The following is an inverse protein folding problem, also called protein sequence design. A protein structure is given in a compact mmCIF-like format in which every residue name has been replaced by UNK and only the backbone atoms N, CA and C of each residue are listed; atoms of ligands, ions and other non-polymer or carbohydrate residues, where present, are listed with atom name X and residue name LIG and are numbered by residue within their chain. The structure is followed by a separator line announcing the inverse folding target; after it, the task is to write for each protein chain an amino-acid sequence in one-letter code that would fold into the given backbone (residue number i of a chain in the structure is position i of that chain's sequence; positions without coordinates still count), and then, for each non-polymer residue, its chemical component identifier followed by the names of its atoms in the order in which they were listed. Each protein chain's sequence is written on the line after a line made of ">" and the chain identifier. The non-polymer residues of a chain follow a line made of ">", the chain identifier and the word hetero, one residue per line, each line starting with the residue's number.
data_IF_607986370901
#
_entry.id   IF_607986370901
#
_cell.length_a   1.000
_cell.length_b   1.000
_cell.length_c   1.000
_cell.angle_alpha   90.00
_cell.angle_beta   90.00
_cell.angle_gamma   90.00
#
_symmetry.space_group_name_H-M   'P 1'
#
loop_
_entity.id
_entity.type
_entity.pdbx_description
1 polymer ?
#
# COMPACT_ATOMS: atom_id res chain seq x y z
N UNK A 1 15.20 5.43 10.76
CA UNK A 1 14.91 6.60 10.04
C UNK A 1 13.09 6.47 10.81
N UNK A 2 12.76 7.57 12.11
CA UNK A 2 11.69 7.30 12.54
C UNK A 2 10.56 7.82 11.48
N UNK A 3 9.73 6.55 11.85
CA UNK A 3 8.14 6.82 11.08
C UNK A 3 7.58 7.89 11.42
N UNK A 4 7.62 9.37 10.47
CA UNK A 4 7.37 10.93 10.76
C UNK A 4 5.85 10.83 10.62
N UNK A 5 5.19 9.82 10.34
CA UNK A 5 3.78 9.87 9.82
C UNK A 5 2.91 9.96 10.54
N UNK A 6 3.24 9.96 12.13
CA UNK A 6 1.80 9.66 13.34
C UNK A 6 1.92 10.90 13.55
N UNK A 7 2.31 12.50 13.63
CA UNK A 7 1.89 13.39 14.48
C UNK A 7 1.35 14.00 13.46
N UNK A 8 1.17 14.28 12.07
CA UNK A 8 1.07 15.04 10.79
C UNK A 8 -0.39 15.17 11.00
N UNK A 9 -1.93 14.24 11.22
CA UNK A 9 -3.19 14.39 11.41
C UNK A 9 -3.44 15.23 12.81
N UNK A 10 -3.29 15.20 13.60
CA UNK A 10 -3.57 15.38 14.99
C UNK A 10 -3.01 16.87 15.26
N UNK A 11 -1.46 17.13 14.89
CA UNK A 11 -1.16 18.52 14.68
C UNK A 11 -1.86 19.44 13.81
N UNK A 12 -2.52 18.94 12.43
CA UNK A 12 -3.69 19.68 11.58
C UNK A 12 -4.91 20.08 12.75
N UNK A 13 -5.39 18.68 13.42
CA UNK A 13 -6.66 18.81 14.04
C UNK A 13 -6.43 20.34 14.74
N UNK A 14 -5.24 20.00 16.02
CA UNK A 14 -5.32 21.10 16.89
C UNK A 14 -4.59 22.40 16.07
N UNK A 15 -3.75 22.92 15.03
CA UNK A 15 -4.08 24.13 14.47
C UNK A 15 -5.63 24.71 13.46
N UNK A 16 -6.23 23.44 13.42
CA UNK A 16 -7.34 24.00 12.98
C UNK A 16 -8.15 24.47 13.85
N UNK A 17 -8.33 23.55 15.00
CA UNK A 17 -9.05 24.71 16.54
C UNK A 17 -9.27 26.06 16.36
N UNK A 18 -7.51 26.11 16.53
CA UNK A 18 -7.26 27.60 16.56
C UNK A 18 -7.78 28.57 15.46
N UNK A 19 -7.84 28.01 14.26
CA UNK A 19 -7.77 28.45 13.00
C UNK A 19 -9.56 28.57 13.13
N UNK A 20 -10.31 27.53 13.24
CA UNK A 20 -11.87 27.84 13.51
C UNK A 20 -12.54 28.85 14.20
N UNK A 21 -11.90 29.26 15.31
CA UNK A 21 -12.11 29.59 16.27
C UNK A 21 -11.74 31.21 16.16
N UNK A 22 -10.35 31.14 15.34
CA UNK A 22 -10.01 32.77 14.82
C UNK A 22 -9.48 32.62 13.74
N UNK A 23 -10.81 32.61 12.49
CA UNK A 23 -10.22 32.36 10.86
C UNK A 23 -9.99 33.59 10.49
N UNK A 24 -9.85 34.38 11.27
CA UNK A 24 -9.10 36.28 10.87
C UNK A 24 -7.89 36.65 11.21
N UNK A 25 -7.54 35.58 12.04
CA UNK A 25 -5.79 36.24 12.62
C UNK A 25 -4.86 35.51 11.91
N UNK A 26 -3.80 35.95 11.07
CA UNK A 26 -3.01 35.80 10.08
C UNK A 26 -2.14 34.42 10.61
N UNK A 27 -1.95 34.58 11.92
CA UNK A 27 -1.30 33.90 12.72
C UNK A 27 -2.14 32.27 12.73
N UNK A 28 -3.12 32.50 13.28
CA UNK A 28 -3.83 31.47 13.06
C UNK A 28 -3.84 30.76 11.35
N UNK A 29 -3.81 31.62 10.55
CA UNK A 29 -4.00 30.47 9.33
C UNK A 29 -2.60 30.16 8.80
N UNK A 30 -1.54 30.71 8.91
CA UNK A 30 -0.35 30.34 9.23
C UNK A 30 0.31 29.30 9.70
N UNK A 31 0.09 29.07 10.92
CA UNK A 31 -0.15 27.66 12.05
C UNK A 31 -0.62 26.81 11.09
N UNK A 32 -1.80 26.97 10.62
CA UNK A 32 -2.91 25.91 10.03
C UNK A 32 -1.91 25.60 8.47
N UNK A 33 -1.59 26.32 7.90
CA UNK A 33 -1.08 25.90 6.62
C UNK A 33 0.41 25.44 6.83
N UNK A 34 0.99 25.68 7.74
CA UNK A 34 2.46 24.69 8.29
C UNK A 34 2.18 23.45 8.32
N UNK A 35 1.00 22.97 9.68
CA UNK A 35 0.98 21.69 9.53
C UNK A 35 0.01 20.91 8.33
N UNK A 36 -0.34 21.62 7.10
CA UNK A 36 -1.09 20.81 6.27
C UNK A 36 -0.16 21.22 5.21
N UNK A 37 0.87 21.84 4.91
CA UNK A 37 1.56 21.52 3.75
C UNK A 37 3.05 20.11 3.98
N UNK A 38 3.20 19.42 4.83
CA UNK A 38 3.87 17.98 4.79
C UNK A 38 2.80 17.23 5.31
N UNK A 39 1.03 17.54 5.19
CA UNK A 39 0.22 16.39 5.11
C UNK A 39 -0.02 16.23 3.38
N UNK A 40 -0.11 17.48 2.84
CA UNK A 40 -0.37 17.72 1.33
C UNK A 40 1.10 17.00 0.47
N UNK A 41 2.56 17.31 0.92
CA UNK A 41 3.41 16.75 0.09
C UNK A 41 3.45 15.14 0.38
N UNK A 42 2.98 14.58 1.44
CA UNK A 42 2.84 13.03 1.92
C UNK A 42 1.54 12.61 1.35
N UNK A 43 0.55 13.44 0.54
CA UNK A 43 -0.50 12.75 0.19
C UNK A 43 -0.25 12.38 -1.32
N UNK A 44 0.25 14.24 -2.19
CA UNK A 44 0.97 14.16 -3.14
C UNK A 44 1.80 13.27 -4.08
N UNK A 45 2.43 12.66 -3.31
CA UNK A 45 3.81 11.62 -3.21
C UNK A 45 3.25 10.42 -3.50
N UNK A 46 1.72 9.75 -2.75
CA UNK A 46 1.11 8.89 -2.85
C UNK A 46 -0.09 8.82 -4.04
N UNK A 47 -0.78 10.25 -4.62
CA UNK A 47 -1.65 10.42 -5.50
C UNK A 47 -1.69 9.29 -6.88
N UNK A 48 -0.61 8.90 -7.33
CA UNK A 48 -0.25 8.25 -8.55
C UNK A 48 -1.23 7.42 -8.08
N UNK A 49 -0.53 6.24 -7.38
CA UNK A 49 -1.43 5.10 -7.06
C UNK A 49 -2.69 4.38 -6.83
N UNK A 50 -3.06 6.01 -6.11
CA UNK A 50 -4.26 5.50 -5.69
C UNK A 50 -5.27 7.03 -6.15
N UNK A 51 -6.99 6.63 -5.87
CA UNK A 51 -7.66 7.51 -6.44
C UNK A 51 -7.88 8.36 -4.91
N UNK A 52 -7.96 7.57 -3.70
CA UNK A 52 -8.31 8.53 -2.38
C UNK A 52 -7.16 9.01 -2.46
N UNK A 53 -5.80 8.42 -2.62
CA UNK A 53 -4.52 9.98 -2.07
C UNK A 53 -4.51 10.90 -3.42
N UNK A 54 -5.10 11.13 -4.85
CA UNK A 54 -5.59 12.01 -5.34
C UNK A 54 -6.52 13.38 -4.90
N UNK A 55 -7.29 12.48 -4.84
CA UNK A 55 -8.10 13.24 -4.16
C UNK A 55 -8.06 14.12 -2.56
N UNK A 56 -7.31 13.41 -1.58
CA UNK A 56 -6.80 13.97 -0.42
C UNK A 56 -5.79 15.06 -0.73
N UNK A 57 -4.60 14.88 -1.53
CA UNK A 57 -4.04 15.72 -2.36
C UNK A 57 -4.39 17.33 -2.91
N UNK A 58 -5.40 16.64 -3.55
CA UNK A 58 -6.23 18.17 -4.37
C UNK A 58 -6.91 18.96 -3.19
N UNK A 59 -7.67 18.12 -2.19
CA UNK A 59 -8.28 18.64 -1.03
C UNK A 59 -7.26 20.01 0.11
N UNK A 60 -6.04 19.00 0.21
CA UNK A 60 -5.20 19.49 0.87
C UNK A 60 -4.73 21.17 -0.01
N UNK A 61 -4.71 20.69 -0.69
CA UNK A 61 -4.57 21.99 -1.98
C UNK A 61 -5.28 23.20 -1.79
N UNK A 62 -6.47 22.83 -1.53
CA UNK A 62 -7.64 24.10 -1.71
C UNK A 62 -7.79 24.42 -0.10
N UNK A 63 -7.06 23.48 0.85
CA UNK A 63 -7.67 23.75 2.37
C UNK A 63 -6.21 24.96 2.75
N UNK A 64 -5.21 24.73 1.69
CA UNK A 64 -4.20 25.99 2.03
C UNK A 64 -4.53 27.28 1.03
N UNK A 65 -5.36 27.00 0.04
CA UNK A 65 -5.66 28.41 -0.48
C UNK A 65 -7.12 28.94 0.38
N UNK A 66 -7.64 28.01 0.69
CA UNK A 66 -9.00 28.63 1.43
C UNK A 66 -8.73 29.42 3.10
N UNK A 67 -7.98 28.95 3.61
CA UNK A 67 -7.32 28.87 4.96
C UNK A 67 -6.77 31.03 4.70
N UNK A 68 -5.80 30.61 3.22
CA UNK A 68 -5.21 32.07 2.84
C UNK A 68 -6.02 33.36 2.58
N UNK A 69 -7.33 32.48 1.58
CA UNK A 69 -8.33 33.78 1.59
C UNK A 69 -8.95 33.83 2.39
N UNK A 70 -9.33 33.72 3.55
CA UNK A 70 -9.80 33.63 4.71
C UNK A 70 -9.14 34.83 5.88
N UNK A 71 -8.09 34.72 5.80
CA UNK A 71 -7.81 36.09 6.36
C UNK A 71 -7.90 37.17 6.08
N UNK A 72 -7.43 37.59 4.49
CA UNK A 72 -7.53 38.35 3.68
C UNK A 72 -9.00 38.86 3.19
N UNK A 73 -9.90 38.04 3.54
CA UNK A 73 -11.22 38.32 3.56
C UNK A 73 -11.86 39.62 3.96
N UNK A 74 -12.30 40.51 3.23
CA UNK A 74 -13.13 41.51 3.85
C UNK A 74 -13.93 41.76 4.92
N UNK A 75 -13.66 42.59 6.00
CA UNK A 75 -14.21 43.12 7.52
C UNK A 75 -15.84 42.74 7.75
N UNK A 76 -16.34 43.85 6.47
CA UNK A 76 -17.99 43.51 6.01
C UNK A 76 -18.77 41.98 4.76
N UNK A 77 -17.77 41.75 4.11
CA UNK A 77 -18.32 41.01 3.49
C UNK A 77 -18.27 38.97 3.53
N UNK A 78 -16.40 39.10 4.66
CA UNK A 78 -16.09 38.04 4.25
C UNK A 78 -16.46 36.57 5.19
N UNK A 79 -17.08 37.19 6.11
CA UNK A 79 -17.88 35.98 6.64
C UNK A 79 -18.72 34.98 6.30
N UNK A 80 -18.56 34.55 5.19
CA UNK A 80 -19.09 33.33 3.91
C UNK A 80 -17.48 32.91 4.37
N UNK A 81 -17.42 33.57 3.70
CA UNK A 81 -15.67 33.06 3.12
C UNK A 81 -15.00 32.49 4.51
N UNK A 82 -14.78 33.23 5.24
CA UNK A 82 -14.03 32.30 6.38
C UNK A 82 -15.08 30.77 7.14
N UNK A 83 -16.07 30.98 6.74
CA UNK A 83 -16.97 29.45 7.19
C UNK A 83 -16.63 28.97 6.24
N UNK A 84 -16.77 28.89 4.84
CA UNK A 84 -16.21 27.92 3.79
C UNK A 84 -15.07 27.61 4.09
N UNK A 85 -14.04 28.63 4.46
CA UNK A 85 -12.95 27.77 4.25
C UNK A 85 -12.37 26.97 5.93
N UNK A 86 -13.40 27.16 6.63
CA UNK A 86 -13.23 26.04 7.65
C UNK A 86 -13.63 24.68 7.49
N UNK A 87 -14.96 24.57 6.66
CA UNK A 87 -15.57 23.47 6.33
C UNK A 87 -14.34 23.23 5.34
N UNK A 88 -13.72 23.32 4.51
CA UNK A 88 -13.15 23.12 3.29
C UNK A 88 -11.61 22.23 3.95
N UNK A 89 -11.22 23.29 5.18
CA UNK A 89 -9.85 22.63 5.85
C UNK A 89 -10.18 21.51 6.81
N UNK A 90 -11.33 21.36 7.39
CA UNK A 90 -11.73 20.15 8.28
C UNK A 90 -11.86 18.60 7.04
N UNK A 91 -12.96 19.12 5.97
CA UNK A 91 -13.08 18.03 5.13
C UNK A 91 -11.48 17.84 4.42
N UNK A 92 -10.53 18.16 4.33
CA UNK A 92 -9.00 18.00 3.62
C UNK A 92 -8.83 17.19 4.39
N UNK A 93 -8.70 17.85 5.81
CA UNK A 93 -8.16 16.73 6.96
C UNK A 93 -8.29 15.26 7.10
N UNK A 94 -10.04 15.37 7.10
CA UNK A 94 -10.86 14.33 7.41
C UNK A 94 -10.05 13.25 5.25
N UNK A 95 -10.50 13.43 4.54
CA UNK A 95 -10.16 13.09 3.60
C UNK A 95 -8.40 12.34 3.58
N UNK A 96 -7.85 13.09 3.79
CA UNK A 96 -6.22 12.72 4.87
C UNK A 96 -6.65 11.49 5.72
N UNK A 97 -7.26 11.84 6.18
CA UNK A 97 -7.27 10.64 7.48
C UNK A 97 -7.82 9.38 7.16
N UNK A 98 -8.80 9.54 6.02
CA UNK A 98 -9.70 8.41 5.17
C UNK A 98 -8.71 7.71 4.30
N UNK A 99 -7.71 8.56 3.59
CA UNK A 99 -6.63 8.02 2.73
C UNK A 99 -5.57 7.61 3.38
N UNK A 100 -5.29 7.85 4.76
CA UNK A 100 -4.33 7.31 5.67
C UNK A 100 -4.56 5.74 6.72
N UNK A 101 -5.86 5.64 6.55
CA UNK A 101 -6.66 4.79 7.20
C UNK A 101 -6.59 3.17 6.09
N UNK A 102 -6.98 3.88 5.19
CA UNK A 102 -7.02 2.75 3.79
C UNK A 102 -5.46 2.30 3.97
N UNK A 103 -4.34 2.84 4.27
CA UNK A 103 -3.24 3.04 3.97
C UNK A 103 -2.30 2.16 4.86
N UNK A 104 -2.89 2.35 5.81
CA UNK A 104 -1.52 1.78 6.73
C UNK A 104 -2.29 0.30 7.88
N UNK A 105 -1.03 -0.61 7.47
CA UNK A 105 -1.41 -2.11 8.10
C UNK A 105 -0.80 -1.83 9.81
N UNK A 106 -1.00 -0.97 10.84
CA UNK A 106 -0.60 -1.12 11.88
C UNK A 106 -2.05 -0.21 12.82
N UNK A 107 -1.67 -0.99 13.99
CA UNK A 107 -2.68 -0.81 15.25
C UNK A 107 -2.27 0.16 15.92
N UNK A 108 -3.10 0.93 17.14
CA UNK A 108 -3.02 2.20 17.83
C UNK A 108 -1.55 1.41 18.98
N UNK A 109 -1.19 0.22 18.81
CA UNK A 109 -0.47 -0.08 19.34
C UNK A 109 0.64 -0.22 18.57
N UNK A 110 0.57 0.03 16.91
CA UNK A 110 2.16 -0.07 15.98
C UNK A 110 2.70 -1.71 15.73
N UNK A 111 1.77 -2.72 16.15
CA UNK A 111 1.00 -3.83 15.59
C UNK A 111 1.40 -3.95 14.31
N UNK A 112 1.17 -4.58 13.30
CA UNK A 112 1.46 -4.83 12.28
C UNK A 112 0.14 -5.52 12.16
N UNK A 113 -1.34 -4.89 11.41
CA UNK A 113 -2.57 -5.66 11.21
C UNK A 113 -2.94 -5.05 9.69
N UNK A 114 -3.30 -5.89 8.69
CA UNK A 114 -3.00 -5.37 7.51
C UNK A 114 -4.78 -5.94 7.45
N UNK A 115 -5.40 -5.28 6.57
CA UNK A 115 -6.77 -5.44 6.38
C UNK A 115 -7.15 -6.97 5.88
N UNK A 116 -7.87 -7.96 6.16
CA UNK A 116 -7.74 -8.95 5.70
C UNK A 116 -8.32 -9.04 4.33
N UNK A 117 -6.38 -9.85 3.65
CA UNK A 117 -6.77 -9.94 1.79
C UNK A 117 -6.29 -8.97 1.19
N UNK A 118 -5.48 -8.26 1.92
CA UNK A 118 -4.69 -6.95 1.37
C UNK A 118 -3.51 -6.69 1.83
N UNK A 119 -2.61 -8.22 2.70
CA UNK A 119 -0.94 -7.63 2.54
C UNK A 119 -0.60 -7.52 1.50
N UNK A 120 -0.66 -8.65 0.54
CA UNK A 120 -0.54 -8.79 -1.12
C UNK A 120 -1.04 -8.55 -2.10
N UNK A 121 -0.43 -8.06 -2.98
CA UNK A 121 -1.42 -7.78 -4.55
C UNK A 121 -1.43 -9.15 -5.01
N UNK A 122 -1.03 -10.20 -4.92
CA UNK A 122 -1.02 -11.52 -5.14
C UNK A 122 -1.40 -12.53 -4.68
N UNK A 123 -1.26 -13.78 -4.63
CA UNK A 123 -1.20 -14.82 -3.79
C UNK A 123 -0.05 -15.81 -4.22
N UNK A 124 0.36 -16.75 -3.55
CA UNK A 124 1.48 -17.59 -4.43
C UNK A 124 0.64 -17.89 -5.34
N UNK A 125 -0.33 -18.92 -5.18
CA UNK A 125 -1.26 -19.40 -6.14
C UNK A 125 -1.64 -18.66 -7.60
N UNK A 126 -1.51 -17.21 -7.57
CA UNK A 126 -1.78 -16.27 -8.81
C UNK A 126 -0.01 -16.37 -9.42
N UNK A 127 1.00 -16.36 -8.76
CA UNK A 127 2.11 -16.74 -9.10
C UNK A 127 2.25 -18.22 -10.55
N UNK A 128 2.02 -19.25 -9.41
CA UNK A 128 1.75 -20.29 -9.92
C UNK A 128 1.24 -20.66 -11.17
N UNK A 129 -0.08 -19.85 -10.93
CA UNK A 129 -1.07 -20.04 -12.65
C UNK A 129 -0.31 -19.04 -13.37
N UNK A 130 0.23 -17.67 -12.95
CA UNK A 130 0.94 -16.68 -14.23
C UNK A 130 2.26 -17.35 -14.54
N UNK A 131 2.51 -18.62 -13.80
CA UNK A 131 4.30 -19.42 -14.07
C UNK A 131 3.36 -20.43 -15.33
N UNK A 132 2.26 -21.19 -14.89
CA UNK A 132 1.92 -22.24 -15.74
C UNK A 132 1.55 -21.52 -17.24
N UNK A 133 1.22 -20.79 -16.97
CA UNK A 133 0.90 -19.66 -18.81
C UNK A 133 1.80 -19.26 -19.39
N UNK A 134 2.77 -19.16 -18.67
CA UNK A 134 4.57 -19.17 -19.81
C UNK A 134 5.28 -20.21 -19.63
N UNK A 135 4.92 -21.36 -18.91
CA UNK A 135 5.26 -22.92 -19.15
C UNK A 135 5.01 -23.10 -20.72
N UNK A 136 3.59 -23.20 -20.65
CA UNK A 136 2.93 -23.51 -21.86
C UNK A 136 1.38 -23.41 -22.16
N UNK A 137 0.34 -24.45 -23.19
CA UNK A 137 -1.01 -25.16 -22.69
C UNK A 137 -0.91 -25.98 -21.89
N UNK A 138 -0.24 -27.26 -22.00
CA UNK A 138 -0.20 -28.16 -21.53
C UNK A 138 0.16 -28.20 -20.07
N UNK A 139 0.45 -27.02 -19.34
CA UNK A 139 0.83 -27.03 -18.08
C UNK A 139 -0.63 -26.40 -16.92
N UNK A 140 -0.71 -26.80 -16.11
CA UNK A 140 -1.47 -26.21 -15.40
C UNK A 140 -1.17 -26.32 -13.21
N UNK A 141 -1.63 -25.42 -12.84
CA UNK A 141 -1.00 -25.14 -11.55
C UNK A 141 -2.53 -25.32 -10.60
N UNK A 142 -2.62 -26.15 -9.83
CA UNK A 142 -3.81 -26.08 -8.89
C UNK A 142 -3.53 -25.27 -7.49
N UNK A 143 -3.97 -24.25 -6.97
CA UNK A 143 -3.71 -23.76 -5.96
C UNK A 143 -4.37 -24.91 -4.89
N UNK A 144 -3.16 -24.68 -3.54
CA UNK A 144 -3.29 -25.76 -1.92
C UNK A 144 -4.28 -24.49 -1.53
N UNK A 145 -4.57 -25.35 -0.53
CA UNK A 145 -5.74 -24.35 -0.03
C UNK A 145 -5.18 -23.08 1.23
N UNK A 146 -6.07 -22.49 0.80
CA UNK A 146 -6.22 -20.76 1.24
C UNK A 146 -5.10 -19.95 -0.08
N UNK A 147 -4.44 -20.73 -0.55
CA UNK A 147 -3.71 -19.82 -1.81
C UNK A 147 -2.24 -19.53 -1.59
N UNK A 148 -1.12 -20.31 -0.12
CA UNK A 148 -0.55 -20.25 0.49
C UNK A 148 0.84 -21.00 -0.37
N UNK A 149 0.28 -21.72 -1.53
CA UNK A 149 0.94 -22.11 -2.59
C UNK A 149 0.18 -22.41 -3.71
N UNK A 150 1.21 -23.09 -4.92
CA UNK A 150 0.69 -23.66 -6.12
C UNK A 150 1.29 -25.03 -6.44
N UNK A 151 0.56 -26.02 -7.20
CA UNK A 151 1.19 -27.09 -7.47
C UNK A 151 1.04 -27.01 -8.81
N UNK A 152 2.32 -26.87 -9.56
CA UNK A 152 2.36 -26.85 -11.23
C UNK A 152 2.63 -28.54 -11.27
N UNK A 153 1.99 -28.91 -12.57
CA UNK A 153 1.73 -30.16 -12.93
C UNK A 153 1.84 -30.09 -14.97
N UNK A 154 2.47 -30.94 -15.37
CA UNK A 154 2.67 -30.93 -16.74
C UNK A 154 1.17 -31.77 -17.09
N UNK A 155 0.18 -31.83 -18.39
CA UNK A 155 -0.53 -32.39 -18.87
C UNK A 155 -0.43 -33.39 -18.88
N UNK A 156 -0.79 -34.98 -18.22
CA UNK A 156 -0.67 -36.51 -18.51
C UNK A 156 0.47 -36.98 -16.75
N UNK A 157 1.73 -35.90 -16.86
CA UNK A 157 2.40 -36.21 -16.17
C UNK A 157 1.34 -36.41 -14.48
N UNK A 158 2.23 -37.62 -13.74
CA UNK A 158 1.75 -37.68 -12.12
C UNK A 158 2.60 -36.76 -11.05
N UNK A 159 3.38 -36.38 -11.57
CA UNK A 159 4.58 -35.79 -10.63
C UNK A 159 4.37 -34.55 -10.99
N UNK A 160 4.83 -33.06 -10.61
CA UNK A 160 4.92 -32.07 -10.32
C UNK A 160 5.98 -31.30 -9.38
N UNK A 161 5.45 -29.82 -9.37
CA UNK A 161 6.57 -28.62 -8.05
C UNK A 161 5.47 -28.29 -7.62
N UNK A 162 5.70 -28.44 -6.40
CA UNK A 162 4.89 -27.62 -5.26
C UNK A 162 5.81 -26.26 -5.37
N UNK A 163 5.10 -25.16 -5.48
CA UNK A 163 5.83 -23.55 -5.01
C UNK A 163 4.87 -23.06 -3.77
N UNK A 164 5.58 -23.31 -2.82
CA UNK A 164 5.16 -22.15 -1.45
C UNK A 164 6.18 -21.41 -0.75
N UNK A 165 5.82 -21.14 0.43
CA UNK A 165 6.99 -20.29 1.36
C UNK A 165 7.45 -20.65 2.45
N UNK A 166 8.56 -20.79 2.57
CA UNK A 166 8.92 -21.46 3.98
C UNK A 166 9.00 -20.69 4.95
N UNK A 167 8.48 -21.30 5.80
CA UNK A 167 8.28 -20.68 7.08
C UNK A 167 9.05 -21.29 8.37
N UNK A 168 9.72 -22.20 7.99
CA UNK A 168 10.39 -23.26 8.72
C UNK A 168 11.62 -22.31 9.57
N UNK A 169 12.02 -22.17 11.21
CA UNK A 169 12.49 -20.69 11.55
C UNK A 169 14.05 -20.46 10.93
N UNK A 170 14.64 -21.48 9.96
CA UNK A 170 15.85 -21.04 9.23
C UNK A 170 15.96 -19.50 9.71
N UNK A 171 16.49 -18.54 10.04
CA UNK A 171 16.89 -16.70 9.71
C UNK A 171 17.29 -16.81 7.92
N UNK A 172 18.08 -17.63 7.52
CA UNK A 172 18.37 -17.71 5.36
C UNK A 172 17.52 -18.32 5.31
N UNK A 173 16.64 -18.42 5.12
CA UNK A 173 15.37 -19.34 4.44
C UNK A 173 14.20 -19.20 4.73
N UNK A 174 13.93 -18.02 5.99
CA UNK A 174 12.94 -18.09 6.55
C UNK A 174 11.94 -16.62 5.32
N UNK A 175 10.75 -17.14 5.24
CA UNK A 175 9.89 -15.92 4.19
C UNK A 175 10.29 -16.50 2.57
N UNK A 176 11.55 -17.42 2.11
CA UNK A 176 11.42 -17.37 1.01
C UNK A 176 10.76 -18.01 0.20
N UNK A 177 10.79 -17.99 -1.49
CA UNK A 177 9.84 -18.73 -1.86
C UNK A 177 10.66 -19.90 -2.60
N UNK A 178 10.10 -21.00 -2.69
CA UNK A 178 11.01 -22.43 -2.93
C UNK A 178 9.63 -23.21 -3.81
N UNK A 179 10.56 -23.95 -4.62
CA UNK A 179 9.81 -25.09 -5.42
C UNK A 179 10.33 -26.31 -4.62
N UNK A 180 9.49 -27.20 -4.45
CA UNK A 180 9.34 -28.94 -3.82
C UNK A 180 9.27 -29.92 -5.16
N UNK A 181 10.08 -30.30 -5.65
CA UNK A 181 9.66 -31.68 -6.47
C UNK A 181 8.71 -33.01 -5.22
N UNK A 182 8.25 -34.06 -6.18
CA UNK A 182 7.58 -34.83 -5.59
C UNK A 182 8.45 -35.83 -4.43
N UNK A 183 9.91 -36.22 -4.93
CA UNK A 183 11.24 -36.68 -4.58
C UNK A 183 11.00 -35.67 -2.81
N UNK A 184 11.14 -34.49 -2.98
CA UNK A 184 11.21 -33.86 -1.60
C UNK A 184 12.24 -32.71 -1.62
N UNK A 185 12.59 -32.33 -2.72
CA UNK A 185 13.95 -31.76 -2.64
C UNK A 185 13.54 -30.32 -2.95
N UNK A 186 13.80 -29.10 -2.49
CA UNK A 186 13.54 -27.99 -2.31
C UNK A 186 14.89 -27.26 -3.03
N UNK A 187 14.03 -26.44 -4.26
CA UNK A 187 15.07 -25.26 -4.92
C UNK A 187 14.15 -24.09 -4.49
N UNK A 188 15.59 -23.60 -3.50
CA UNK A 188 15.33 -22.12 -3.07
C UNK A 188 15.05 -20.85 -4.00
N UNK A 189 14.51 -20.31 -4.45
CA UNK A 189 14.22 -18.85 -5.09
C UNK A 189 14.56 -17.47 -4.02
N UNK A 190 16.36 -17.59 -4.35
CA UNK A 190 16.29 -16.59 -3.14
C UNK A 190 16.50 -15.11 -4.17
N UNK A 191 16.68 -14.47 -3.30
CA UNK A 191 16.90 -12.62 -3.48
C UNK A 191 15.30 -11.89 -4.31
N UNK A 192 14.56 -12.75 -4.03
CA UNK A 192 13.09 -12.30 -4.31
C UNK A 192 11.92 -11.68 -3.76
N UNK A 193 11.00 -10.83 -3.76
CA UNK A 193 10.10 -10.64 -2.94
C UNK A 193 8.67 -9.95 -3.38
N UNK A 194 7.79 -10.21 -2.92
CA UNK A 194 6.36 -9.38 -3.26
C UNK A 194 6.42 -8.36 -4.48
N UNK A 195 7.45 -7.62 -4.05
CA UNK A 195 7.70 -6.06 -4.46
C UNK A 195 8.70 -6.09 -5.83
N UNK A 196 8.87 -7.19 -6.15
CA UNK A 196 9.25 -7.64 -7.85
C UNK A 196 8.18 -7.89 -8.70
N UNK A 197 6.80 -7.73 -8.08
CA UNK A 197 5.58 -8.18 -8.91
C UNK A 197 5.27 -9.58 -9.80
N UNK A 198 4.03 -9.69 -9.87
CA UNK A 198 3.29 -11.11 -10.03
C UNK A 198 4.57 -11.64 -11.77
N UNK A 199 4.71 -10.66 -12.53
CA UNK A 199 5.23 -11.10 -14.05
C UNK A 199 6.81 -11.73 -13.91
N UNK A 200 7.32 -10.91 -13.01
CA UNK A 200 8.90 -11.39 -12.89
C UNK A 200 8.88 -12.84 -12.08
N UNK A 201 8.03 -12.66 -11.12
CA UNK A 201 8.06 -13.87 -10.19
C UNK A 201 7.64 -15.36 -10.95
N UNK A 202 6.48 -14.83 -11.91
CA UNK A 202 6.19 -15.88 -12.31
C UNK A 202 7.17 -16.44 -13.40
N UNK A 203 7.95 -15.35 -14.38
CA UNK A 203 8.75 -16.19 -15.34
C UNK A 203 10.21 -16.32 -14.71
N UNK A 204 10.53 -16.20 -13.46
CA UNK A 204 11.50 -17.24 -12.63
C UNK A 204 11.17 -18.00 -11.80
N UNK A 205 9.74 -18.45 -11.50
CA UNK A 205 9.35 -19.90 -11.52
C UNK A 205 9.50 -20.87 -12.46
N UNK A 206 8.64 -20.19 -13.96
CA UNK A 206 8.16 -20.74 -14.73
C UNK A 206 10.18 -21.45 -15.49
N UNK A 207 11.05 -20.39 -15.48
CA UNK A 207 12.08 -20.80 -15.46
C UNK A 207 13.04 -21.81 -14.52
N UNK A 208 12.45 -21.60 -13.92
CA UNK A 208 13.24 -22.81 -12.83
C UNK A 208 12.79 -24.20 -12.92
N UNK A 209 11.41 -24.35 -13.19
CA UNK A 209 10.53 -25.57 -13.50
C UNK A 209 11.72 -25.90 -14.24
N UNK A 210 11.35 -25.05 -15.57
CA UNK A 210 12.35 -25.84 -16.96
C UNK A 210 13.67 -26.34 -16.48
N UNK A 211 14.54 -25.40 -15.88
CA UNK A 211 15.99 -26.09 -15.54
C UNK A 211 16.04 -27.23 -14.33
N UNK A 212 15.21 -27.58 -13.60
CA UNK A 212 15.14 -28.66 -12.93
C UNK A 212 14.20 -30.22 -13.64
N UNK A 213 13.61 -29.76 -14.15
CA UNK A 213 12.91 -30.76 -15.66
C UNK A 213 14.23 -31.33 -16.73
N UNK A 214 14.96 -30.18 -17.60
CA UNK A 214 15.98 -30.54 -17.72
C UNK A 214 17.35 -31.23 -17.42
N UNK A 215 17.40 -31.31 -15.70
CA UNK A 215 18.23 -32.28 -15.15
C UNK A 215 17.95 -33.54 -14.90
N UNK A 216 16.42 -33.58 -14.86
CA UNK A 216 16.07 -35.27 -14.65
C UNK A 216 16.36 -36.30 -16.09
#
# INVERSE_FOLDING_TARGET
>A
MSSTVTPLAPEARAAYGVFATFPRRRYAADLLIERIIPMQAYAAVRAPHTRAWQEAAWQLTGAIAAASTAVDAPLIFGRPIRRAAVTIVVDAIIAFEEAHSRYLPHDDHGRYTPEPGTEYEFSVSDIGRAAAQILGPVWHAESTPWGVGAYLQLQDETDGYLLAVDTEGDPTTDGDLYLTDDMGSRTYLSDVCAADGLPALAELVANTVRGLRDAD
#
